data_IF_193502335458
#
_entry.id   IF_193502335458
#
_cell.length_a   1.000
_cell.length_b   1.000
_cell.length_c   1.000
_cell.angle_alpha   90.00
_cell.angle_beta   90.00
_cell.angle_gamma   90.00
#
_symmetry.space_group_name_H-M   'P 1'
#
loop_
_entity.id
_entity.type
_entity.pdbx_description
1 polymer ?
#
# COMPACT_ATOMS: atom_id res chain seq x y z
N UNK A 1 9.23 -29.06 -21.80
CA UNK A 1 9.04 -27.70 -21.57
C UNK A 1 8.03 -27.60 -21.01
N UNK A 2 7.51 -27.34 -19.59
CA UNK A 2 6.62 -27.54 -18.90
C UNK A 2 5.82 -25.96 -19.22
N UNK A 3 4.62 -26.29 -20.09
CA UNK A 3 3.85 -25.02 -19.85
C UNK A 3 3.75 -24.80 -18.43
N UNK A 4 3.97 -24.02 -17.70
CA UNK A 4 3.55 -23.60 -16.46
C UNK A 4 2.43 -22.90 -16.78
N UNK A 5 0.61 -23.51 -16.16
CA UNK A 5 -0.35 -22.75 -16.91
C UNK A 5 -0.15 -21.17 -16.34
N UNK A 6 -0.63 -20.15 -17.20
CA UNK A 6 -0.63 -18.93 -16.92
C UNK A 6 -0.99 -19.10 -15.86
N UNK A 7 -0.62 -18.65 -14.18
CA UNK A 7 -1.40 -18.76 -12.83
C UNK A 7 -1.79 -17.43 -12.82
N UNK A 8 -1.79 -16.33 -13.91
CA UNK A 8 -2.82 -14.94 -13.71
C UNK A 8 -4.10 -15.10 -14.47
N UNK A 9 -4.28 -16.00 -15.45
CA UNK A 9 -5.57 -16.12 -16.22
C UNK A 9 -6.88 -15.58 -15.78
N UNK A 10 -7.13 -16.12 -14.78
CA UNK A 10 -8.29 -16.04 -13.61
C UNK A 10 -8.61 -14.62 -13.82
N UNK A 11 -7.61 -13.86 -13.54
CA UNK A 11 -7.62 -11.89 -13.54
C UNK A 11 -7.15 -11.17 -14.40
N UNK A 12 -6.92 -11.98 -15.66
CA UNK A 12 -6.35 -11.28 -16.48
C UNK A 12 -7.24 -9.98 -17.52
N UNK A 13 -8.32 -10.22 -17.22
CA UNK A 13 -9.93 -9.66 -17.55
C UNK A 13 -9.61 -7.84 -17.08
N UNK A 14 -9.60 -8.11 -15.61
CA UNK A 14 -9.11 -7.15 -14.74
C UNK A 14 -7.95 -6.83 -14.47
N UNK A 15 -6.95 -7.05 -14.78
CA UNK A 15 -5.64 -7.23 -14.09
C UNK A 15 -4.37 -7.07 -15.93
N UNK A 16 -4.22 -6.25 -16.61
CA UNK A 16 -3.86 -6.11 -17.98
C UNK A 16 -2.43 -6.18 -17.18
N UNK A 17 -2.05 -7.72 -17.76
CA UNK A 17 -0.30 -7.77 -17.31
C UNK A 17 0.76 -7.38 -18.17
N UNK A 18 0.43 -7.00 -19.21
CA UNK A 18 1.09 -6.69 -20.21
C UNK A 18 1.45 -4.69 -19.92
N UNK A 19 0.31 -4.47 -19.04
CA UNK A 19 0.45 -2.76 -18.40
C UNK A 19 1.28 -3.30 -17.21
N UNK A 20 0.79 -4.39 -16.19
CA UNK A 20 1.75 -4.67 -15.17
C UNK A 20 3.14 -4.84 -15.21
N UNK A 21 3.56 -5.72 -15.88
CA UNK A 21 5.14 -6.18 -15.90
C UNK A 21 5.99 -4.59 -15.76
N UNK A 22 5.97 -3.64 -16.83
CA UNK A 22 6.96 -2.84 -16.92
C UNK A 22 6.59 -1.63 -15.13
N UNK A 23 5.87 -1.65 -14.54
CA UNK A 23 5.84 -1.21 -13.33
C UNK A 23 6.51 -1.39 -12.77
N UNK A 24 7.04 -0.11 -11.50
CA UNK A 24 8.13 -0.45 -10.32
C UNK A 24 6.92 -0.35 -9.08
N UNK A 25 6.16 -0.55 -8.00
CA UNK A 25 5.01 -0.61 -6.96
C UNK A 25 5.92 -0.19 -6.08
N UNK A 26 6.09 0.41 -5.39
CA UNK A 26 6.67 1.54 -4.26
C UNK A 26 5.65 1.18 -2.98
N UNK A 27 6.18 0.85 -2.11
CA UNK A 27 4.94 0.88 -0.74
C UNK A 27 5.91 1.15 0.56
N UNK A 28 5.13 2.19 0.91
CA UNK A 28 5.40 2.72 1.83
C UNK A 28 5.15 2.69 3.54
N UNK A 29 5.76 2.04 3.83
CA UNK A 29 4.28 1.77 5.35
C UNK A 29 4.12 0.17 5.28
N UNK A 30 5.06 -0.34 5.88
CA UNK A 30 4.40 -1.89 6.15
C UNK A 30 3.97 -2.21 7.23
N UNK A 31 2.78 -1.65 7.68
CA UNK A 31 2.14 -1.71 9.34
C UNK A 31 0.97 -2.59 8.63
N UNK A 32 -0.11 -2.12 9.02
CA UNK A 32 -1.48 -2.95 8.92
C UNK A 32 -1.82 -3.34 7.93
N UNK A 33 -1.91 -1.97 6.64
CA UNK A 33 -2.78 -1.78 5.43
C UNK A 33 -1.74 -2.47 4.66
N UNK A 34 -0.21 -1.92 4.55
CA UNK A 34 0.88 -2.09 3.64
C UNK A 34 0.91 -3.12 3.48
N UNK A 35 1.31 -4.19 4.92
CA UNK A 35 1.78 -5.49 4.43
C UNK A 35 0.38 -6.18 3.57
N UNK A 36 -0.85 -5.88 3.87
CA UNK A 36 -1.99 -6.67 3.02
C UNK A 36 -1.84 -5.60 1.47
N UNK A 37 -1.48 -4.83 1.11
CA UNK A 37 -1.48 -4.14 -0.10
C UNK A 37 -0.17 -4.90 -0.56
N UNK A 38 0.58 -5.12 -0.15
CA UNK A 38 2.19 -5.78 -0.50
C UNK A 38 1.68 -7.23 -1.04
N UNK A 39 0.59 -8.15 -0.10
CA UNK A 39 1.09 -9.55 -0.58
C UNK A 39 -0.42 -9.65 -1.31
N UNK A 40 -1.21 -8.37 -1.62
CA UNK A 40 -2.80 -8.62 -2.48
C UNK A 40 -1.41 -7.94 -3.88
N UNK A 41 -0.67 -7.31 -3.98
CA UNK A 41 -0.04 -6.99 -5.28
C UNK A 41 0.72 -8.54 -5.80
N UNK A 42 1.54 -9.04 -4.97
CA UNK A 42 1.94 -10.16 -5.06
C UNK A 42 1.52 -11.19 -5.96
N UNK A 43 0.17 -11.28 -5.16
CA UNK A 43 -1.09 -12.03 -6.10
C UNK A 43 -1.61 -11.37 -7.35
N UNK A 44 -2.08 -9.73 -7.08
CA UNK A 44 -2.13 -9.93 -8.70
C UNK A 44 -1.19 -9.70 -9.88
N UNK A 45 0.35 -10.06 -9.07
CA UNK A 45 1.35 -10.71 -10.53
C UNK A 45 2.50 -9.33 -10.35
N UNK A 46 2.78 -8.59 -9.74
CA UNK A 46 3.45 -7.38 -9.96
C UNK A 46 4.89 -7.49 -9.61
N UNK A 47 5.69 -7.58 -11.35
CA UNK A 47 6.84 -7.79 -10.97
C UNK A 47 8.03 -7.59 -9.98
N UNK A 48 8.01 -6.06 -10.00
CA UNK A 48 9.10 -5.21 -9.21
C UNK A 48 8.24 -4.50 -8.37
N UNK A 49 8.49 -5.17 -7.52
CA UNK A 49 7.96 -4.42 -5.52
C UNK A 49 9.10 -3.66 -4.81
N UNK A 50 9.17 -2.28 -4.43
CA UNK A 50 10.12 -2.05 -3.24
C UNK A 50 9.36 -1.46 -2.42
N UNK A 51 9.48 -1.98 -1.02
CA UNK A 51 9.11 -2.05 0.46
C UNK A 51 9.89 -0.93 0.86
N UNK A 52 9.51 -0.12 1.57
CA UNK A 52 10.68 0.94 2.80
C UNK A 52 9.15 0.91 3.92
N UNK A 53 10.29 0.48 4.68
CA UNK A 53 9.63 0.39 6.22
C UNK A 53 11.05 0.28 7.36
N UNK A 54 11.39 0.87 8.49
CA UNK A 54 12.15 0.66 9.44
C UNK A 54 11.86 -0.33 10.73
N UNK A 55 10.60 -0.55 10.60
CA UNK A 55 10.21 -1.69 12.13
C UNK A 55 10.43 -2.78 12.18
N UNK A 56 10.74 -3.28 13.00
CA UNK A 56 10.75 -4.45 13.20
C UNK A 56 9.36 -5.57 13.85
N UNK A 57 9.05 -6.25 13.22
CA UNK A 57 7.70 -6.87 13.86
C UNK A 57 8.08 -7.06 15.59
N UNK A 58 6.64 -6.40 16.01
CA UNK A 58 6.11 -6.73 17.44
C UNK A 58 5.50 -7.75 17.46
N UNK A 59 5.07 -8.29 18.77
CA UNK A 59 4.15 -9.12 18.93
C UNK A 59 2.60 -8.73 18.12
N UNK A 60 2.58 -7.64 18.92
CA UNK A 60 1.33 -7.17 18.74
C UNK A 60 0.58 -6.91 17.25
N UNK A 61 1.49 -6.94 16.11
CA UNK A 61 1.67 -7.29 14.82
C UNK A 61 1.36 -8.08 14.27
N UNK A 62 1.74 -9.73 15.07
CA UNK A 62 1.05 -10.79 14.38
C UNK A 62 -0.80 -10.91 14.49
N UNK A 63 -1.26 -9.97 15.20
CA UNK A 63 -2.84 -10.34 15.28
C UNK A 63 -3.01 -8.95 14.75
N UNK A 64 -2.69 -8.27 14.41
CA UNK A 64 -3.68 -6.83 14.03
C UNK A 64 -2.99 -6.65 12.39
N UNK A 65 -1.97 -7.04 11.60
CA UNK A 65 -1.26 -7.01 10.46
C UNK A 65 -0.74 -8.04 9.84
N UNK A 66 -0.93 -9.26 10.58
CA UNK A 66 -0.95 -10.42 10.04
C UNK A 66 1.01 -11.28 9.58
N UNK A 67 1.49 -10.42 10.60
CA UNK A 67 2.92 -11.43 10.80
C UNK A 67 2.70 -12.98 11.11
N UNK A 68 4.04 -13.33 10.99
CA UNK A 68 3.83 -14.99 11.51
C UNK A 68 4.17 -14.96 12.47
N UNK A 69 4.11 -15.43 13.53
CA UNK A 69 5.04 -15.75 15.18
C UNK A 69 6.32 -16.36 14.51
N UNK A 70 6.76 -16.60 13.46
CA UNK A 70 8.30 -16.74 13.33
C UNK A 70 8.93 -16.08 12.55
N UNK A 71 7.94 -14.44 12.39
CA UNK A 71 8.71 -13.42 12.05
C UNK A 71 8.97 -12.51 13.31
N UNK A 72 8.62 -12.70 14.53
CA UNK A 72 9.16 -11.72 15.41
C UNK A 72 10.29 -11.55 15.46
N UNK A 73 10.56 -10.19 16.04
CA UNK A 73 12.06 -8.86 15.54
C UNK A 73 12.59 -9.11 14.61
N UNK A 74 12.23 -10.07 13.57
CA UNK A 74 12.93 -9.64 12.07
C UNK A 74 12.53 -8.03 11.34
N UNK A 75 12.99 -7.26 10.57
CA UNK A 75 13.03 -6.39 9.78
C UNK A 75 11.22 -6.78 9.36
N UNK A 76 10.49 -5.94 9.07
CA UNK A 76 9.35 -5.60 8.41
C UNK A 76 9.14 -6.29 7.25
N UNK A 77 10.01 -5.20 6.48
CA UNK A 77 10.41 -5.22 5.23
C UNK A 77 11.46 -7.07 4.84
N UNK A 78 11.83 -7.18 5.47
CA UNK A 78 12.69 -9.18 5.27
C UNK A 78 11.33 -10.00 5.24
N UNK A 79 10.67 -10.16 6.16
CA UNK A 79 9.32 -10.74 6.99
C UNK A 79 7.98 -10.79 5.15
N UNK A 80 8.12 -9.66 5.26
CA UNK A 80 7.11 -9.31 3.90
C UNK A 80 7.75 -9.97 2.67
N UNK A 81 8.90 -9.54 2.55
CA UNK A 81 9.64 -10.18 1.41
C UNK A 81 9.78 -11.42 1.37
N UNK A 82 9.89 -12.00 2.38
CA UNK A 82 9.62 -13.69 2.50
C UNK A 82 8.43 -14.00 2.28
N UNK A 83 7.29 -13.42 2.91
CA UNK A 83 5.86 -13.34 2.42
C UNK A 83 5.66 -13.36 0.93
N UNK A 84 6.37 -12.85 0.04
CA UNK A 84 5.70 -12.17 -1.00
C UNK A 84 6.39 -13.23 -1.96
N UNK A 85 8.04 -13.94 -1.87
CA UNK A 85 8.19 -14.82 -2.36
C UNK A 85 7.84 -16.44 -1.74
N UNK A 86 7.05 -16.74 -1.02
CA UNK A 86 6.09 -17.97 -1.04
C UNK A 86 5.22 -17.87 -1.76
N UNK A 87 4.64 -16.41 -2.42
CA UNK A 87 3.48 -16.41 -3.49
C UNK A 87 4.09 -16.60 -4.61
N UNK A 88 4.89 -16.30 -4.91
CA UNK A 88 5.49 -16.15 -6.24
C UNK A 88 6.95 -15.88 -6.62
N UNK A 89 7.87 -16.94 -6.36
CA UNK A 89 9.23 -16.59 -6.61
C UNK A 89 9.82 -15.93 -7.28
N UNK A 90 9.43 -15.46 -8.78
CA UNK A 90 10.05 -14.76 -9.64
C UNK A 90 9.84 -13.26 -9.35
N UNK A 91 9.26 -12.51 -8.55
CA UNK A 91 8.67 -11.53 -7.85
C UNK A 91 9.71 -10.48 -7.53
N UNK A 92 10.31 -9.68 -8.18
CA UNK A 92 11.81 -8.81 -7.88
C UNK A 92 11.18 -7.93 -6.07
N UNK A 93 11.88 -8.16 -5.33
CA UNK A 93 11.57 -7.13 -3.80
C UNK A 93 12.45 -6.18 -3.53
N UNK A 94 12.87 -5.36 -3.91
CA UNK A 94 13.83 -4.64 -3.41
C UNK A 94 12.94 -4.22 -1.84
N UNK A 95 13.92 -4.07 -0.76
CA UNK A 95 14.20 -3.89 0.61
C UNK A 95 14.69 -2.71 1.21
N UNK A 96 13.91 -1.61 2.02
CA UNK A 96 15.03 -0.67 2.40
C UNK A 96 14.77 -0.57 4.13
N UNK A 97 15.24 -0.82 4.65
CA UNK A 97 15.01 -0.91 6.27
C UNK A 97 15.36 0.18 6.64
N UNK A 98 14.50 1.50 6.27
CA UNK A 98 14.68 2.95 6.21
C UNK A 98 13.98 3.66 6.36
N UNK A 99 13.32 4.89 7.02
CA UNK A 99 12.32 5.98 6.86
C UNK A 99 12.59 6.14 5.56
N UNK A 100 11.45 6.41 4.73
CA UNK A 100 11.20 7.72 3.39
C UNK A 100 12.20 8.36 3.63
N UNK A 101 13.15 8.76 2.57
CA UNK A 101 14.18 10.26 2.55
C UNK A 101 14.05 10.99 1.10
N UNK A 102 13.54 12.03 0.95
CA UNK A 102 14.04 12.38 -0.58
C UNK A 102 14.56 12.05 -1.39
N UNK A 103 16.03 11.60 -1.23
CA UNK A 103 16.64 10.87 -2.04
C UNK A 103 16.67 9.51 -2.25
N UNK A 104 15.64 8.79 -1.76
CA UNK A 104 16.01 7.71 -2.32
C UNK A 104 14.55 7.61 -3.42
N UNK A 105 15.20 6.80 -4.20
CA UNK A 105 14.68 6.74 -5.88
C UNK A 105 13.30 5.42 -5.57
N UNK A 106 11.81 5.80 -6.27
CA UNK A 106 11.48 5.41 -6.31
C UNK A 106 10.18 5.19 -7.53
N UNK A 107 9.35 3.73 -7.68
CA UNK A 107 8.68 3.17 -8.61
C UNK A 107 7.74 4.59 -9.08
N UNK A 108 7.36 4.19 -9.79
CA UNK A 108 6.22 5.20 -10.81
C UNK A 108 4.54 4.63 -10.03
N UNK A 109 4.35 3.73 -9.30
CA UNK A 109 3.31 3.01 -8.54
C UNK A 109 3.62 3.79 -7.34
N UNK A 110 3.15 4.31 -6.54
CA UNK A 110 3.34 4.69 -4.93
C UNK A 110 2.08 4.67 -4.22
N UNK A 111 1.93 3.60 -3.28
CA UNK A 111 0.85 3.18 -2.20
C UNK A 111 1.85 3.67 -0.82
N UNK A 112 1.44 4.67 -0.36
CA UNK A 112 1.21 5.37 1.33
C UNK A 112 0.35 4.93 2.18
N UNK A 113 1.17 3.87 3.28
CA UNK A 113 0.69 3.21 4.02
C UNK A 113 0.54 3.57 5.81
N UNK A 114 1.91 4.73 5.41
CA UNK A 114 2.44 5.15 6.99
C UNK A 114 1.18 5.65 8.21
N UNK A 115 1.48 6.20 8.97
CA UNK A 115 0.53 6.04 10.05
C UNK A 115 0.17 7.73 10.88
N UNK A 116 1.58 8.45 10.38
CA UNK A 116 1.56 10.19 10.77
C UNK A 116 1.53 10.97 9.65
N UNK A 117 0.64 12.11 9.77
CA UNK A 117 0.36 13.20 8.67
C UNK A 117 1.64 13.91 8.20
N UNK A 118 2.69 13.82 9.41
CA UNK A 118 3.87 14.62 8.79
C UNK A 118 4.85 13.37 7.55
N UNK A 119 4.78 12.67 8.21
CA UNK A 119 5.10 11.51 7.22
C UNK A 119 4.60 11.64 5.86
N UNK A 120 3.32 11.32 5.72
CA UNK A 120 2.48 11.55 4.61
C UNK A 120 3.10 13.19 4.06
N UNK A 121 3.19 14.24 4.43
CA UNK A 121 3.31 14.93 3.77
C UNK A 121 4.82 15.47 3.43
N UNK A 122 5.94 14.85 4.02
CA UNK A 122 6.88 14.50 3.35
C UNK A 122 6.92 13.90 2.15
N UNK A 123 6.33 12.73 1.90
CA UNK A 123 6.40 11.89 1.06
C UNK A 123 5.79 12.74 -0.33
N UNK A 124 5.11 12.96 0.07
CA UNK A 124 3.77 13.76 -1.04
C UNK A 124 4.48 14.90 -1.49
N UNK A 125 5.41 15.95 -0.89
CA UNK A 125 6.11 16.73 -1.25
C UNK A 125 6.86 16.43 -2.22
N UNK A 126 7.74 15.35 -1.76
CA UNK A 126 9.15 14.90 -2.92
C UNK A 126 8.61 14.08 -4.15
N UNK A 127 7.42 13.09 -3.99
CA UNK A 127 6.73 12.30 -5.14
C UNK A 127 5.89 13.07 -5.97
N UNK A 128 4.89 14.04 -5.53
CA UNK A 128 3.65 14.53 -6.25
C UNK A 128 4.02 14.51 -7.84
N UNK A 129 5.22 14.57 -8.24
CA UNK A 129 5.16 15.00 -8.87
C UNK A 129 6.27 14.01 -10.29
N UNK A 130 6.52 12.85 -9.17
CA UNK A 130 7.37 11.67 -9.77
C UNK A 130 6.83 10.71 -9.72
N UNK A 131 5.75 10.17 -9.82
CA UNK A 131 4.73 9.66 -9.37
C UNK A 131 3.35 9.57 -10.67
N UNK A 132 3.03 8.35 -11.42
CA UNK A 132 2.04 8.17 -12.29
C UNK A 132 1.07 7.61 -11.46
N UNK A 133 1.53 7.20 -10.34
CA UNK A 133 -0.06 6.43 -9.74
C UNK A 133 0.38 6.86 -8.16
N UNK A 134 -0.36 7.53 -7.25
CA UNK A 134 -0.33 7.85 -5.86
C UNK A 134 -1.72 7.26 -5.17
N UNK A 135 -1.70 6.40 -4.05
CA UNK A 135 -2.80 5.82 -3.13
C UNK A 135 -2.18 6.41 -1.79
N UNK A 136 -2.88 6.31 -1.51
CA UNK A 136 -2.91 6.68 0.76
C UNK A 136 -3.80 6.20 0.95
N UNK A 137 -3.88 5.08 2.04
CA UNK A 137 -4.36 4.29 2.83
C UNK A 137 -4.78 4.74 4.33
N UNK A 138 -5.84 5.48 4.67
CA UNK A 138 -6.10 5.53 5.96
C UNK A 138 -7.11 4.99 6.57
N UNK A 139 -6.66 4.81 7.86
CA UNK A 139 -7.68 3.61 8.92
C UNK A 139 -7.47 4.74 10.15
N UNK A 140 -9.18 4.53 10.50
CA UNK A 140 -9.29 4.80 12.04
C UNK A 140 -10.46 3.51 12.71
N UNK A 141 -10.27 2.59 13.04
CA UNK A 141 -11.01 1.66 12.96
C UNK A 141 -11.51 1.04 12.01
N UNK A 142 -13.03 1.45 12.07
CA UNK A 142 -13.58 1.04 11.08
C UNK A 142 -13.96 1.93 10.18
N UNK A 143 -13.23 3.16 10.28
CA UNK A 143 -13.25 3.85 9.19
C UNK A 143 -12.43 4.02 8.31
N UNK A 144 -12.53 3.75 6.96
CA UNK A 144 -11.25 3.89 5.87
C UNK A 144 -11.78 4.63 5.48
N UNK A 145 -10.42 5.72 4.61
CA UNK A 145 -10.43 6.60 3.77
C UNK A 145 -9.18 6.47 2.57
N UNK A 146 -9.32 6.29 1.73
CA UNK A 146 -8.46 5.72 0.30
C UNK A 146 -8.59 7.34 -0.76
N UNK A 147 -7.60 7.70 -0.62
CA UNK A 147 -6.82 8.65 -1.67
C UNK A 147 -6.37 8.34 -2.47
N UNK A 148 -6.71 9.02 -3.70
CA UNK A 148 -6.20 8.55 -5.14
C UNK A 148 -5.42 10.20 -5.60
N UNK A 149 -4.83 10.21 -6.48
CA UNK A 149 -3.90 11.43 -7.03
C UNK A 149 -3.15 10.76 -8.55
N UNK A 150 -3.90 11.16 -9.52
CA UNK A 150 -3.52 10.66 -10.95
C UNK A 150 -3.31 11.79 -11.74
N UNK A 151 -3.74 12.66 -11.95
CA UNK A 151 -3.92 14.10 -12.68
C UNK A 151 -4.19 14.94 -11.70
N UNK A 152 -4.22 16.20 -12.43
CA UNK A 152 -3.68 17.59 -12.03
C UNK A 152 -4.93 17.84 -10.71
N UNK A 153 -5.95 17.23 -10.86
CA UNK A 153 -7.17 18.12 -9.89
C UNK A 153 -7.78 17.05 -8.95
N UNK A 154 -6.91 15.66 -9.23
CA UNK A 154 -6.81 14.78 -8.02
C UNK A 154 -5.57 15.33 -7.19
N UNK A 155 -4.71 15.54 -7.70
CA UNK A 155 -3.24 15.91 -6.55
C UNK A 155 -3.66 17.17 -6.36
N UNK A 156 -4.36 18.28 -6.72
CA UNK A 156 -4.79 19.60 -5.76
C UNK A 156 -6.05 19.06 -4.75
N UNK A 157 -6.70 18.04 -4.81
CA UNK A 157 -7.34 17.60 -3.95
C UNK A 157 -6.10 16.98 -2.75
N UNK A 158 -5.46 16.31 -2.89
CA UNK A 158 -4.72 15.32 -1.88
C UNK A 158 -4.21 16.17 -1.11
N UNK A 159 -3.93 17.68 -1.74
CA UNK A 159 -2.68 18.37 -1.26
C UNK A 159 -3.65 19.41 0.32
N UNK A 160 -5.41 19.33 -0.58
CA UNK A 160 -6.07 19.83 0.89
C UNK A 160 -6.25 18.47 1.99
N UNK A 161 -5.82 17.63 1.37
CA UNK A 161 -6.21 16.67 2.92
C UNK A 161 -4.97 16.47 3.95
N UNK A 162 -4.02 16.93 3.68
CA UNK A 162 -2.52 17.27 4.81
C UNK A 162 -3.03 18.31 5.26
N UNK A 163 -2.68 18.08 6.59
CA UNK A 163 -2.76 18.88 7.95
C UNK A 163 -1.78 19.32 8.84
N UNK A 164 -1.45 19.90 9.48
CA UNK A 164 -0.54 20.11 11.10
C UNK A 164 -0.57 18.98 11.34
N UNK A 165 0.60 18.10 12.01
CA UNK A 165 0.17 16.92 13.01
C UNK A 165 -0.43 17.34 14.19
N UNK A 166 -0.15 19.36 14.60
CA UNK A 166 -1.05 19.43 15.82
C UNK A 166 -2.49 19.64 15.58
N UNK A 167 -2.94 20.05 14.74
CA UNK A 167 -4.04 19.97 14.12
C UNK A 167 -4.88 18.70 14.44
N UNK A 168 -4.27 17.26 14.18
CA UNK A 168 -4.40 16.30 14.24
C UNK A 168 -5.53 15.74 15.72
N UNK A 169 -6.46 15.67 15.79
CA UNK A 169 -7.36 15.44 16.42
C UNK A 169 -6.99 14.24 17.31
N UNK A 170 -6.63 14.58 18.90
CA UNK A 170 -5.80 13.27 19.70
C UNK A 170 -6.83 12.58 20.62
N UNK A 171 -7.29 11.67 19.36
CA UNK A 171 -7.93 9.82 19.41
C UNK A 171 -6.74 9.31 19.91
N UNK A 172 -7.20 7.87 20.68
CA UNK A 172 -5.38 7.22 21.06
C UNK A 172 -5.77 6.60 19.65
N UNK A 173 -4.65 6.68 19.34
CA UNK A 173 -3.80 6.01 18.33
C UNK A 173 -3.47 4.52 18.24
N UNK A 174 -3.79 3.69 19.63
CA UNK A 174 -3.36 2.45 20.09
C UNK A 174 -3.14 1.18 20.24
N UNK A 175 -5.22 1.13 19.62
CA UNK A 175 -5.90 -0.29 19.64
C UNK A 175 -6.94 -0.27 18.96
N UNK A 176 -6.87 0.02 17.64
CA UNK A 176 -8.54 -0.07 16.85
C UNK A 176 -7.90 -0.10 15.44
N UNK A 177 -6.80 -1.35 15.28
CA UNK A 177 -6.40 -1.69 13.88
C UNK A 177 -6.92 -3.39 14.06
N UNK A 178 -7.93 -3.93 13.12
CA UNK A 178 -8.23 -4.73 13.07
C UNK A 178 -7.64 -5.89 11.72
N UNK A 179 -7.16 -6.84 11.31
CA UNK A 179 -6.54 -7.02 10.07
C UNK A 179 -7.71 -7.13 9.21
N UNK A 180 -9.03 -7.50 9.40
CA UNK A 180 -9.69 -7.53 8.49
C UNK A 180 -9.93 -5.93 7.73
N UNK A 181 -10.46 -5.14 8.63
CA UNK A 181 -10.32 -3.35 8.11
C UNK A 181 -8.87 -3.23 7.54
N UNK A 182 -7.82 -3.77 7.76
CA UNK A 182 -6.75 -3.40 7.06
C UNK A 182 -6.60 -4.20 5.46
N UNK A 183 -6.77 -5.52 5.40
CA UNK A 183 -7.56 -5.81 4.28
C UNK A 183 -8.27 -5.65 3.28
N UNK A 184 -9.87 -4.94 3.93
CA UNK A 184 -10.55 -4.35 3.05
C UNK A 184 -10.03 -3.14 2.55
N UNK A 185 -9.07 -1.64 3.51
CA UNK A 185 -8.60 -1.27 3.43
C UNK A 185 -7.84 -1.49 1.47
N UNK A 186 -6.78 -2.25 1.86
CA UNK A 186 -5.81 -2.62 0.86
C UNK A 186 -6.50 -2.77 0.19
N UNK A 187 -7.66 -3.96 -0.22
CA UNK A 187 -8.44 -4.26 -1.90
C UNK A 187 -8.89 -2.91 -1.92
N UNK A 188 -9.32 -2.18 -1.55
CA UNK A 188 -10.17 -0.61 -2.26
C UNK A 188 -8.86 0.36 -2.68
N UNK A 189 -7.78 0.06 -1.57
CA UNK A 189 -6.55 0.52 -2.69
C UNK A 189 -6.54 0.04 -3.83
N UNK A 190 -5.94 -1.12 -4.19
CA UNK A 190 -5.92 -2.24 -5.33
C UNK A 190 -6.66 -1.88 -6.46
N UNK A 191 -8.42 -1.87 -5.88
CA UNK A 191 -9.42 -1.33 -6.76
C UNK A 191 -9.46 -0.16 -7.26
N UNK A 192 -8.75 1.05 -6.91
CA UNK A 192 -8.16 2.15 -7.55
C UNK A 192 -6.96 2.08 -8.45
N UNK A 193 -6.23 1.12 -7.72
CA UNK A 193 -4.88 1.07 -9.05
C UNK A 193 -5.13 0.31 -10.32
N UNK A 194 -6.44 -0.94 -10.13
CA UNK A 194 -7.00 -1.83 -11.32
C UNK A 194 -7.72 -0.64 -12.07
N UNK A 195 -8.48 0.34 -11.46
CA UNK A 195 -9.02 0.89 -12.46
C UNK A 195 -8.08 2.06 -13.20
N UNK A 196 -6.97 2.35 -12.86
CA UNK A 196 -6.37 3.18 -13.27
C UNK A 196 -5.41 2.63 -14.31
N UNK A 197 -5.39 0.94 -14.13
CA UNK A 197 -4.27 0.47 -15.01
C UNK A 197 -5.14 0.30 -16.53
N UNK A 198 -6.81 0.21 -15.89
CA UNK A 198 -7.87 -0.12 -16.89
C UNK A 198 -7.83 1.10 -17.54
N UNK A 199 -7.61 1.90 -17.67
CA UNK A 199 -7.65 3.92 -17.43
C UNK A 199 -9.72 4.14 -17.40
N UNK A 200 -9.89 3.14 -16.06
CA UNK A 200 -10.98 3.61 -15.36
C UNK A 200 -11.23 5.13 -14.73
N UNK A 201 -11.81 6.05 -14.82
CA UNK A 201 -11.76 6.97 -14.15
C UNK A 201 -11.70 6.36 -11.84
N UNK A 202 -10.68 6.56 -11.32
CA UNK A 202 -10.21 6.48 -10.23
C UNK A 202 -11.41 7.38 -9.18
N UNK A 203 -11.89 7.34 -7.86
CA UNK A 203 -12.00 7.76 -6.84
C UNK A 203 -10.85 8.46 -6.32
N UNK A 204 -10.97 9.85 -6.30
CA UNK A 204 -10.05 10.86 -5.59
C UNK A 204 -9.69 10.71 -3.79
N UNK A 205 -11.14 10.71 -3.54
CA UNK A 205 -11.83 10.67 -2.30
C UNK A 205 -12.79 9.50 -1.75
N UNK A 206 -12.81 8.36 -1.32
CA UNK A 206 -13.32 7.44 -1.23
C UNK A 206 -13.38 6.91 0.23
N UNK A 207 -14.36 7.32 1.21
CA UNK A 207 -14.53 7.13 2.24
C UNK A 207 -15.25 6.09 2.39
N UNK A 208 -15.28 5.27 3.49
CA UNK A 208 -15.80 3.86 3.77
C UNK A 208 -15.87 3.56 5.35
N UNK A 209 -17.06 3.73 5.63
CA UNK A 209 -17.27 3.51 7.42
C UNK A 209 -17.81 1.70 7.13
N UNK A 210 -17.37 0.47 7.95
CA UNK A 210 -17.69 -0.41 8.42
C UNK A 210 -18.86 -0.28 9.14
N UNK A 211 -19.00 0.18 10.07
CA UNK A 211 -19.89 0.17 11.18
C UNK A 211 -21.58 0.35 10.19
N UNK A 212 -21.10 1.42 9.53
CA UNK A 212 -22.42 2.02 8.69
C UNK A 212 -23.00 1.10 7.24
N UNK A 213 -21.83 0.73 6.54
CA UNK A 213 -22.09 -0.06 5.31
C UNK A 213 -21.82 1.05 4.18
N UNK A 214 -21.50 2.27 4.65
CA UNK A 214 -21.63 3.44 3.56
C UNK A 214 -20.07 4.07 3.35
#
# INVERSE_FOLDING_TARGET
MNIASDRFVRQSELVPMEKLKPLTVTVIGLGAIGRQVVLQLAALGVQRLQLIDFDNVEPTNITTQGYLAADLEQPKVEATACAVQAIDDSLEVEQVIDRFRPGLVTGEVIFVCVDSISSRTAIWRTLRHQCAFWCDGRMRGEVLRILTAVDSKSRDHYDTTLFAQAEAQTGACTSRSTIYTASIAAGLMLHQFTRWMRSICTERDLTFNLLASE
#
